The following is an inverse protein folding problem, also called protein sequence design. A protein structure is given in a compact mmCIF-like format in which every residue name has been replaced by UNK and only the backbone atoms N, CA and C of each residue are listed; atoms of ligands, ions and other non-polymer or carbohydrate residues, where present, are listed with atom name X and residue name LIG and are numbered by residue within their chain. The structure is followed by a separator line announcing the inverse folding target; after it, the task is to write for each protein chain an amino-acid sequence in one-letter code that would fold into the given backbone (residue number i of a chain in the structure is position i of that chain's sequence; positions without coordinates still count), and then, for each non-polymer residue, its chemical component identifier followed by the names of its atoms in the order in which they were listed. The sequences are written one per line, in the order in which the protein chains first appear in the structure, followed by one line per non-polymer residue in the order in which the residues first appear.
data_IF_838835524944
#
_entry.id   IF_838835524944
#
_cell.length_a   1.000
_cell.length_b   1.000
_cell.length_c   1.000
_cell.angle_alpha   90.00
_cell.angle_beta   90.00
_cell.angle_gamma   90.00
#
_symmetry.space_group_name_H-M   'P 1'
#
loop_
_entity.id
_entity.type
_entity.pdbx_description
1 polymer ?
#
# COMPACT_ATOMS: atom_id res chain seq x y z
N UNK A 1 -31.70 -29.50 9.49
CA UNK A 1 -31.74 -29.09 8.05
C UNK A 1 -31.71 -27.64 7.98
N UNK A 2 -30.90 -27.55 7.97
CA UNK A 2 -29.98 -26.73 6.84
C UNK A 2 -30.69 -26.32 5.77
N UNK A 3 -30.27 -25.58 5.09
CA UNK A 3 -29.28 -24.16 4.60
C UNK A 3 -29.64 -23.03 4.90
N UNK A 4 -29.04 -21.74 4.80
CA UNK A 4 -27.72 -21.05 4.62
C UNK A 4 -27.67 -19.73 4.80
N UNK A 5 -27.00 -19.76 6.14
CA UNK A 5 -26.63 -18.30 6.05
C UNK A 5 -25.55 -17.32 5.25
N UNK A 6 -26.52 -16.90 4.44
CA UNK A 6 -25.34 -15.73 3.38
C UNK A 6 -24.51 -14.59 5.09
N UNK A 7 -24.02 -14.96 5.16
CA UNK A 7 -23.17 -14.13 5.59
C UNK A 7 -22.54 -12.69 4.59
N UNK A 8 -22.89 -11.70 4.93
CA UNK A 8 -22.42 -10.43 4.17
C UNK A 8 -20.92 -10.45 4.31
N UNK A 9 -20.14 -10.65 2.97
CA UNK A 9 -18.95 -10.49 3.05
C UNK A 9 -18.67 -8.85 2.99
N UNK A 10 -19.09 -7.86 2.83
CA UNK A 10 -18.58 -7.00 2.66
C UNK A 10 -18.55 -5.89 4.26
N UNK A 11 -18.43 -6.93 4.66
CA UNK A 11 -17.57 -5.63 6.15
C UNK A 11 -16.86 -6.62 7.06
N UNK A 12 -15.88 -7.38 6.20
CA UNK A 12 -14.23 -8.19 6.65
C UNK A 12 -13.53 -6.99 6.78
N UNK A 13 -13.07 -6.22 8.18
CA UNK A 13 -11.48 -5.79 8.31
C UNK A 13 -10.75 -6.07 7.81
N UNK A 14 -10.04 -5.41 7.15
CA UNK A 14 -8.95 -5.64 5.91
C UNK A 14 -8.11 -5.72 6.77
N UNK A 15 -7.45 -6.83 7.00
CA UNK A 15 -5.70 -6.48 6.95
C UNK A 15 -4.81 -7.20 6.09
N UNK A 16 -3.88 -6.39 6.20
CA UNK A 16 -3.08 -6.94 4.93
C UNK A 16 -2.38 -7.92 5.52
N UNK A 17 -1.73 -9.26 4.46
CA UNK A 17 -0.57 -10.11 5.00
C UNK A 17 0.43 -9.79 5.81
N UNK A 18 1.17 -10.41 6.41
CA UNK A 18 2.37 -10.11 6.80
C UNK A 18 3.72 -10.20 5.60
N UNK A 19 3.90 -11.15 4.60
CA UNK A 19 4.10 -10.47 3.44
C UNK A 19 4.16 -9.29 3.15
N UNK A 20 2.77 -8.69 2.77
CA UNK A 20 2.43 -7.40 2.40
C UNK A 20 3.52 -6.34 3.64
N UNK A 21 2.86 -6.44 4.91
CA UNK A 21 4.05 -5.79 5.74
C UNK A 21 5.11 -5.95 5.39
N UNK A 22 5.95 -7.41 5.15
CA UNK A 22 7.28 -7.50 5.37
C UNK A 22 7.76 -6.74 4.08
N UNK A 23 7.09 -6.68 2.58
CA UNK A 23 7.51 -5.84 1.27
C UNK A 23 7.24 -4.28 1.57
N UNK A 24 6.90 -3.82 2.25
CA UNK A 24 6.57 -2.67 2.78
C UNK A 24 8.04 -1.93 3.32
N UNK A 25 7.98 -2.98 4.71
CA UNK A 25 9.58 -2.74 5.55
C UNK A 25 10.76 -2.84 4.53
N UNK A 26 10.85 -3.79 3.62
CA UNK A 26 11.69 -4.55 2.64
C UNK A 26 12.00 -3.29 1.49
N UNK A 27 10.76 -2.77 1.36
CA UNK A 27 11.56 -1.26 0.30
C UNK A 27 11.82 -0.30 0.55
N UNK A 28 10.73 -0.07 2.19
CA UNK A 28 11.80 1.29 3.09
C UNK A 28 12.98 1.31 3.46
N UNK A 29 13.57 -0.20 3.69
CA UNK A 29 15.25 -0.26 4.14
C UNK A 29 15.86 -1.12 3.01
N UNK A 30 15.57 -0.74 1.74
CA UNK A 30 16.31 -0.78 0.69
C UNK A 30 16.99 0.21 0.23
N UNK A 31 18.14 0.02 -0.49
CA UNK A 31 19.81 0.81 -0.52
C UNK A 31 18.93 1.97 -1.79
N UNK A 32 18.39 1.22 -2.59
CA UNK A 32 17.80 2.33 -3.65
C UNK A 32 16.71 3.24 -3.03
N UNK A 33 15.90 2.55 -2.25
CA UNK A 33 14.89 4.05 -1.51
C UNK A 33 15.82 4.74 -0.70
N UNK A 34 16.83 4.29 -0.18
CA UNK A 34 17.07 5.26 1.29
C UNK A 34 18.38 5.80 0.42
N UNK A 35 18.36 5.80 -0.27
CA UNK A 35 19.56 6.78 -1.43
C UNK A 35 18.43 7.79 -1.74
N UNK A 36 17.40 7.53 -2.69
CA UNK A 36 16.58 8.38 -3.26
C UNK A 36 15.52 9.00 -1.95
N UNK A 37 15.38 8.79 -1.00
CA UNK A 37 14.98 9.96 0.04
C UNK A 37 16.05 10.39 0.34
N UNK A 38 17.39 9.90 1.03
CA UNK A 38 18.50 10.96 1.46
C UNK A 38 18.71 12.14 -0.16
N UNK A 39 18.74 11.86 -1.03
CA UNK A 39 19.19 12.63 -2.18
C UNK A 39 17.62 14.08 -2.27
N UNK A 40 16.72 13.46 -1.57
CA UNK A 40 15.41 14.55 -2.12
C UNK A 40 15.38 15.52 -0.54
N UNK A 41 15.72 14.45 0.78
CA UNK A 41 15.80 14.92 1.94
C UNK A 41 17.09 15.16 2.83
N UNK A 42 18.09 14.86 2.18
CA UNK A 42 19.26 14.89 3.20
C UNK A 42 19.23 13.64 4.25
N UNK A 43 18.31 13.11 4.35
CA UNK A 43 18.47 12.08 5.33
C UNK A 43 17.98 10.67 5.32
N UNK A 44 18.52 9.67 6.08
CA UNK A 44 17.55 8.26 5.79
C UNK A 44 17.24 7.98 6.82
N UNK A 45 16.09 6.73 6.07
CA UNK A 45 15.13 6.61 7.37
C UNK A 45 15.50 5.59 8.01
N UNK A 46 14.59 5.58 9.43
CA UNK A 46 15.04 4.41 10.41
C UNK A 46 14.21 3.33 10.17
N UNK A 47 13.09 3.53 9.26
CA UNK A 47 12.03 2.32 9.17
C UNK A 47 11.64 1.98 10.32
N UNK A 48 11.35 2.66 10.89
CA UNK A 48 10.90 2.18 12.38
C UNK A 48 9.54 1.39 12.52
N UNK A 49 8.54 2.28 11.62
CA UNK A 49 6.98 1.98 11.74
C UNK A 49 7.05 0.99 11.00
N UNK A 50 7.30 0.81 10.00
CA UNK A 50 7.33 -0.33 9.40
C UNK A 50 7.59 -1.86 9.74
N UNK A 51 8.91 -1.71 10.45
CA UNK A 51 9.67 -2.99 10.92
C UNK A 51 8.67 -3.17 12.07
N UNK A 52 8.21 -2.04 12.92
CA UNK A 52 6.95 -2.25 13.86
C UNK A 52 5.80 -3.01 13.73
N UNK A 53 5.03 -2.93 12.34
CA UNK A 53 4.00 -3.54 11.28
C UNK A 53 4.18 -4.75 11.45
N UNK A 54 5.04 -5.07 10.27
CA UNK A 54 5.77 -6.48 10.40
C UNK A 54 5.70 -7.58 11.76
N UNK A 55 6.65 -6.74 12.67
CA UNK A 55 6.77 -7.72 14.24
C UNK A 55 5.47 -7.62 14.35
N UNK A 56 4.48 -6.93 14.83
CA UNK A 56 2.82 -6.74 15.25
C UNK A 56 2.08 -8.14 14.54
N UNK A 57 2.55 -7.94 12.72
CA UNK A 57 2.22 -9.12 12.51
C UNK A 57 2.40 -10.57 12.49
N UNK A 58 3.65 -10.49 12.80
CA UNK A 58 4.13 -12.09 13.26
C UNK A 58 3.30 -12.01 14.54
N UNK A 59 3.61 -11.38 14.94
CA UNK A 59 2.70 -11.49 17.08
C UNK A 59 1.59 -11.68 16.91
N UNK A 60 0.62 -11.10 16.21
CA UNK A 60 -0.54 -11.19 15.77
C UNK A 60 -1.09 -13.26 15.43
N UNK A 61 -0.04 -13.54 14.45
CA UNK A 61 -0.37 -14.86 13.96
C UNK A 61 0.00 -15.83 15.08
N UNK A 62 0.81 -15.36 15.95
CA UNK A 62 0.90 -16.03 16.85
C UNK A 62 -0.16 -16.41 18.11
N UNK A 63 -0.34 -14.88 18.76
CA UNK A 63 -1.22 -14.90 19.97
C UNK A 63 -2.14 -14.40 19.99
N UNK A 64 -3.08 -13.70 18.79
CA UNK A 64 -4.19 -13.65 18.02
C UNK A 64 -5.09 -12.77 19.34
N UNK A 65 -4.46 -11.66 19.98
CA UNK A 65 -4.77 -10.73 20.18
C UNK A 65 -5.69 -9.74 20.15
N UNK A 66 -6.46 -9.18 20.66
CA UNK A 66 -7.69 -8.12 19.68
C UNK A 66 -6.71 -6.45 19.61
N UNK A 67 -6.25 -6.75 20.66
CA UNK A 67 -5.23 -4.57 20.50
C UNK A 67 -4.60 -5.36 19.53
N UNK A 68 -3.66 -5.84 18.91
CA UNK A 68 -2.61 -6.48 17.69
C UNK A 68 -3.79 -6.26 16.36
N UNK A 69 -4.97 -6.80 16.63
CA UNK A 69 -5.85 -6.99 15.56
C UNK A 69 -6.51 -5.49 14.90
N UNK A 70 -6.60 -4.51 16.33
CA UNK A 70 -7.52 -3.50 16.14
C UNK A 70 -6.09 -2.56 15.54
N UNK A 71 -4.43 -2.46 15.50
CA UNK A 71 -3.56 -1.82 15.32
C UNK A 71 -3.22 -2.34 14.21
N UNK A 72 -3.13 -3.44 13.71
CA UNK A 72 -2.93 -3.51 12.12
C UNK A 72 -4.03 -3.55 10.72
N UNK A 73 -5.00 -3.40 11.58
CA UNK A 73 -6.09 -2.61 11.16
C UNK A 73 -6.15 -1.09 10.61
N UNK A 74 -5.97 -0.41 11.90
CA UNK A 74 -5.35 1.49 11.33
C UNK A 74 -4.15 1.34 10.67
N UNK A 75 -2.87 0.37 10.28
CA UNK A 75 -2.33 0.48 10.02
C UNK A 75 -2.54 0.12 8.33
N UNK A 76 -3.40 -0.95 8.12
CA UNK A 76 -3.57 -1.59 7.07
C UNK A 76 -4.48 -0.34 6.21
N UNK A 77 -5.90 0.36 6.97
CA UNK A 77 -6.26 1.70 6.50
C UNK A 77 -5.76 2.71 6.00
N UNK A 78 -4.42 3.00 7.21
CA UNK A 78 -3.72 4.21 6.34
C UNK A 78 -2.59 3.86 5.07
N UNK A 79 -2.53 2.41 4.73
CA UNK A 79 -1.60 2.24 3.75
C UNK A 79 -3.07 2.64 2.41
N UNK A 80 -4.15 1.58 2.67
CA UNK A 80 -4.83 2.07 1.37
C UNK A 80 -5.32 3.31 1.45
N UNK A 81 -5.34 4.35 2.13
CA UNK A 81 -5.86 6.12 2.12
C UNK A 81 -4.49 6.39 1.50
N UNK A 82 -3.62 5.99 1.70
CA UNK A 82 -2.12 6.58 0.98
C UNK A 82 -2.02 6.03 -0.51
N UNK A 83 -2.41 4.68 -0.75
CA UNK A 83 -2.55 3.78 -2.43
C UNK A 83 -3.65 4.71 -2.92
N UNK A 84 -4.76 5.31 -1.89
CA UNK A 84 -6.14 5.68 -2.96
C UNK A 84 -5.42 7.00 -3.52
N UNK A 85 -4.60 7.73 -2.29
CA UNK A 85 -3.87 9.35 -2.41
C UNK A 85 -3.15 9.33 -3.90
N UNK A 86 -2.00 8.14 -3.89
CA UNK A 86 -1.35 8.23 -4.65
C UNK A 86 -1.80 8.17 -6.28
N UNK A 87 -3.15 7.37 -6.23
CA UNK A 87 -3.66 6.47 -7.44
C UNK A 87 -4.85 8.18 -7.96
N UNK A 88 -4.67 9.12 -7.03
CA UNK A 88 -5.93 10.16 -7.39
C UNK A 88 -4.67 11.35 -7.79
N UNK A 89 -5.61 12.11 -9.20
CA UNK A 89 -4.51 13.34 -9.24
C UNK A 89 -4.37 14.38 -8.13
N UNK A 90 -3.33 14.76 -8.33
CA UNK A 90 -2.60 15.72 -7.39
C UNK A 90 -3.06 16.90 -6.96
N UNK A 91 -3.63 17.34 -8.13
CA UNK A 91 -4.92 18.39 -8.11
C UNK A 91 -5.72 18.61 -8.89
N UNK A 92 -6.36 19.70 -8.27
CA UNK A 92 -7.66 20.05 -9.08
C UNK A 92 -7.41 20.65 -10.87
N UNK A 93 -6.21 20.90 -11.00
CA UNK A 93 -5.69 21.68 -11.93
C UNK A 93 -5.50 20.01 -13.60
N UNK A 94 -5.19 18.85 -12.69
CA UNK A 94 -5.03 18.19 -14.03
C UNK A 94 -6.19 16.85 -13.84
N UNK A 95 -6.73 16.64 -14.95
CA UNK A 95 -7.70 15.73 -15.40
C UNK A 95 -6.74 13.87 -15.85
N UNK A 96 -7.03 13.11 -15.51
CA UNK A 96 -6.54 11.69 -15.43
C UNK A 96 -7.34 11.34 -16.89
N UNK A 97 -6.40 11.39 -17.76
CA UNK A 97 -6.24 10.66 -19.42
C UNK A 97 -7.38 9.60 -19.39
N UNK A 98 -7.86 9.47 -19.81
CA UNK A 98 -8.81 8.29 -19.68
C UNK A 98 -8.23 6.95 -21.08
N UNK A 99 -7.70 8.01 -22.31
CA UNK A 99 -7.27 7.79 -23.61
C UNK A 99 -5.73 7.97 -24.13
N UNK A 100 -4.91 7.14 -24.53
CA UNK A 100 -3.69 7.60 -25.14
C UNK A 100 -3.89 8.83 -26.00
N UNK A 101 -2.52 9.83 -26.34
CA UNK A 101 -2.85 10.68 -27.32
C UNK A 101 -2.87 9.96 -29.04
N UNK A 102 -4.42 10.62 -29.59
CA UNK A 102 -4.62 9.45 -30.85
C UNK A 102 -2.83 9.79 -31.75
N UNK A 103 -1.80 10.46 -31.29
CA UNK A 103 -1.12 10.50 -32.81
C UNK A 103 -0.02 9.39 -31.76
N UNK A 104 0.08 8.68 -31.01
CA UNK A 104 0.80 7.29 -30.45
C UNK A 104 1.14 6.23 -31.23
N UNK A 105 -0.13 6.14 -31.75
CA UNK A 105 -0.54 5.12 -32.88
C UNK A 105 0.24 5.39 -34.25
N UNK A 106 0.48 6.49 -34.71
CA UNK A 106 1.18 6.74 -36.08
C UNK A 106 2.24 6.06 -36.26
N UNK A 107 2.68 5.26 -37.09
CA UNK A 107 4.02 4.72 -37.47
C UNK A 107 4.40 6.44 -38.32
N UNK A 108 5.56 7.02 -37.84
CA UNK A 108 6.30 7.68 -38.73
C UNK A 108 6.45 6.99 -39.75
N UNK A 109 6.01 7.05 -41.02
CA UNK A 109 6.27 7.46 -42.39
C UNK A 109 7.52 7.98 -43.03
N UNK A 110 9.34 7.08 -42.37
CA UNK A 110 10.21 7.83 -42.60
C UNK A 110 10.39 7.79 -44.20
N UNK A 111 10.33 9.12 -44.72
CA UNK A 111 10.60 9.45 -45.94
C UNK A 111 12.10 9.52 -45.98
#
# INVERSE_FOLDING_TARGET
MEESGVENKENREKILSCVDFYDIWRRCSSISSQFHRYYQYGEFSPCIREKKNFKSCLWYKVRKTAELKAELIAETKEIDDFLNFVHKPSSSVWEFREDPAADWLKKEELH
#
